data_IF_773157610119
#
_entry.id   IF_773157610119
#
_cell.length_a   1.000
_cell.length_b   1.000
_cell.length_c   1.000
_cell.angle_alpha   90.00
_cell.angle_beta   90.00
_cell.angle_gamma   90.00
#
_symmetry.space_group_name_H-M   'P 1'
#
loop_
_entity.id
_entity.type
_entity.pdbx_description
1 polymer ?
#
# COMPACT_ATOMS: atom_id res chain seq x y z
N UNK A 1 -34.50 -20.85 13.56
CA UNK A 1 -34.95 -21.22 12.18
C UNK A 1 -34.00 -21.72 11.29
N UNK A 2 -34.33 -22.93 11.19
CA UNK A 2 -32.82 -23.30 9.86
C UNK A 2 -34.14 -22.83 8.80
N UNK A 3 -32.77 -22.51 7.71
CA UNK A 3 -33.04 -22.40 6.37
C UNK A 3 -33.25 -23.61 5.55
N UNK A 4 -34.40 -23.53 4.94
CA UNK A 4 -34.72 -24.72 4.06
C UNK A 4 -33.44 -24.95 3.18
N UNK A 5 -32.98 -25.84 3.00
CA UNK A 5 -31.92 -26.14 1.86
C UNK A 5 -32.10 -25.94 0.32
N UNK A 6 -33.39 -25.60 0.00
CA UNK A 6 -33.54 -25.54 -1.35
C UNK A 6 -33.09 -23.94 -1.28
N UNK A 7 -32.99 -23.03 -0.50
CA UNK A 7 -32.47 -21.41 -0.62
C UNK A 7 -31.16 -21.33 -1.18
N UNK A 8 -30.75 -22.28 -0.39
CA UNK A 8 -29.16 -22.25 -0.09
C UNK A 8 -29.14 -22.83 -1.16
N UNK A 9 -29.14 -24.14 -1.90
CA UNK A 9 -28.81 -24.68 -3.57
C UNK A 9 -29.12 -23.40 -4.61
N UNK A 10 -29.86 -22.53 -4.69
CA UNK A 10 -30.03 -21.01 -5.56
C UNK A 10 -29.54 -20.00 -5.43
N UNK A 11 -28.85 -19.82 -3.91
CA UNK A 11 -27.98 -18.77 -3.71
C UNK A 11 -26.44 -19.41 -4.10
N UNK A 12 -26.45 -20.21 -3.83
CA UNK A 12 -24.62 -21.06 -4.14
C UNK A 12 -24.55 -21.21 -5.55
N UNK A 13 -25.71 -21.34 -6.52
CA UNK A 13 -25.82 -21.67 -7.81
C UNK A 13 -25.36 -20.09 -8.17
N UNK A 14 -26.21 -18.87 -7.55
CA UNK A 14 -25.89 -17.53 -8.09
C UNK A 14 -24.59 -16.99 -8.17
N UNK A 15 -24.02 -17.60 -6.74
CA UNK A 15 -22.53 -17.12 -6.30
C UNK A 15 -21.02 -18.30 -7.37
N UNK A 16 -22.12 -19.06 -8.17
CA UNK A 16 -20.71 -19.58 -8.85
C UNK A 16 -21.12 -18.99 -9.81
N UNK A 17 -22.11 -18.89 -10.49
CA UNK A 17 -22.36 -18.31 -11.22
C UNK A 17 -22.01 -16.85 -11.90
N UNK A 18 -21.92 -16.09 -10.75
CA UNK A 18 -21.32 -15.08 -10.27
C UNK A 18 -19.85 -15.61 -10.70
N UNK A 19 -19.10 -15.92 -9.46
CA UNK A 19 -17.69 -16.08 -10.06
C UNK A 19 -17.01 -16.74 -11.14
N UNK A 20 -17.66 -17.40 -11.51
CA UNK A 20 -17.16 -17.76 -12.97
C UNK A 20 -17.48 -16.48 -14.31
N UNK A 21 -18.10 -15.63 -13.99
CA UNK A 21 -18.32 -14.36 -14.69
C UNK A 21 -16.98 -13.86 -14.03
N UNK A 22 -17.06 -13.41 -13.00
CA UNK A 22 -15.85 -12.41 -12.88
C UNK A 22 -14.12 -13.33 -13.01
N UNK A 23 -14.50 -14.54 -13.18
CA UNK A 23 -12.75 -15.18 -13.32
C UNK A 23 -12.93 -15.12 -14.99
N UNK A 24 -13.83 -14.96 -15.48
CA UNK A 24 -13.68 -14.81 -17.15
C UNK A 24 -13.19 -13.40 -17.54
N UNK A 25 -13.88 -12.56 -16.89
CA UNK A 25 -13.55 -11.28 -17.45
C UNK A 25 -12.39 -10.71 -16.79
N UNK A 26 -11.41 -11.54 -15.81
CA UNK A 26 -10.39 -11.27 -15.27
C UNK A 26 -9.55 -11.70 -16.22
N UNK A 27 -9.67 -13.45 -17.06
CA UNK A 27 -8.56 -13.78 -17.68
C UNK A 27 -8.56 -12.92 -18.73
N UNK A 28 -9.75 -12.40 -19.70
CA UNK A 28 -9.62 -11.77 -20.73
C UNK A 28 -8.47 -10.50 -20.82
N UNK A 29 -8.95 -9.70 -19.58
CA UNK A 29 -8.02 -8.82 -18.72
C UNK A 29 -6.70 -8.75 -18.70
N UNK A 30 -6.48 -9.65 -18.23
CA UNK A 30 -4.74 -10.71 -17.85
C UNK A 30 -3.91 -10.91 -19.38
N UNK A 31 -4.94 -11.40 -19.83
CA UNK A 31 -4.22 -11.01 -21.18
C UNK A 31 -3.51 -10.59 -22.18
N UNK A 32 -4.16 -9.32 -21.96
CA UNK A 32 -4.92 -8.17 -22.52
C UNK A 32 -3.00 -7.08 -21.67
N UNK A 33 -3.24 -6.89 -20.36
CA UNK A 33 -2.29 -6.48 -19.47
C UNK A 33 -0.81 -7.38 -19.26
N UNK A 34 -0.61 -8.45 -19.86
CA UNK A 34 0.87 -9.37 -20.21
C UNK A 34 2.00 -8.38 -20.41
N UNK A 35 2.34 -7.23 -20.68
CA UNK A 35 3.44 -6.87 -20.62
C UNK A 35 3.44 -5.08 -20.03
N UNK A 36 4.06 -5.40 -18.42
CA UNK A 36 4.79 -4.19 -17.85
C UNK A 36 5.92 -4.75 -17.30
N UNK A 37 5.67 -4.96 -16.64
CA UNK A 37 7.33 -5.75 -15.41
C UNK A 37 7.68 -7.18 -15.12
N UNK A 38 7.73 -7.70 -16.12
CA UNK A 38 8.32 -9.17 -16.28
C UNK A 38 9.45 -9.20 -15.13
N UNK A 39 10.26 -9.03 -14.13
CA UNK A 39 11.28 -9.14 -13.38
C UNK A 39 10.19 -9.06 -12.06
N UNK A 40 9.36 -8.06 -11.95
CA UNK A 40 8.55 -8.37 -10.64
C UNK A 40 7.76 -9.51 -10.73
N UNK A 41 7.12 -9.51 -11.77
CA UNK A 41 6.39 -11.15 -11.62
C UNK A 41 7.50 -12.15 -11.43
N UNK A 42 8.15 -12.47 -12.26
CA UNK A 42 9.32 -13.13 -12.40
C UNK A 42 9.68 -13.59 -10.34
N UNK A 43 10.14 -12.06 -9.49
CA UNK A 43 10.40 -12.14 -8.13
C UNK A 43 9.30 -12.84 -7.35
N UNK A 44 8.21 -11.91 -7.74
CA UNK A 44 6.71 -12.76 -6.75
C UNK A 44 6.59 -14.02 -7.24
N UNK A 45 7.07 -14.51 -8.20
CA UNK A 45 6.54 -16.13 -8.77
C UNK A 45 7.53 -16.90 -7.59
N UNK A 46 8.95 -16.60 -7.66
CA UNK A 46 9.76 -17.33 -7.20
C UNK A 46 9.91 -16.73 -5.86
N UNK A 47 9.10 -15.91 -5.08
CA UNK A 47 8.70 -15.51 -3.41
C UNK A 47 7.43 -16.82 -3.07
N UNK A 48 6.80 -16.94 -4.21
CA UNK A 48 5.46 -17.71 -4.06
C UNK A 48 6.05 -19.27 -3.98
N UNK A 49 7.11 -19.51 -4.66
CA UNK A 49 7.37 -20.83 -5.14
C UNK A 49 8.40 -21.65 -4.15
N UNK A 50 9.42 -20.79 -3.13
CA UNK A 50 10.43 -21.04 -2.56
C UNK A 50 10.48 -20.70 -1.48
N UNK A 51 10.39 -21.62 -0.22
CA UNK A 51 10.18 -20.84 1.49
C UNK A 51 11.52 -19.91 1.40
N UNK A 52 12.84 -20.72 1.33
CA UNK A 52 13.84 -20.20 1.98
C UNK A 52 14.22 -19.05 1.14
N UNK A 53 13.92 -18.84 -0.34
CA UNK A 53 14.16 -17.45 -0.85
C UNK A 53 13.14 -16.27 0.06
N UNK A 54 12.08 -16.80 -0.12
CA UNK A 54 10.94 -16.04 0.60
C UNK A 54 11.06 -15.39 1.89
N UNK A 55 11.60 -16.10 3.06
CA UNK A 55 12.17 -15.53 4.26
C UNK A 55 13.31 -14.65 4.29
N UNK A 56 14.24 -14.75 3.07
CA UNK A 56 15.36 -14.25 2.81
C UNK A 56 14.68 -12.90 1.95
N UNK A 57 13.93 -12.81 1.24
CA UNK A 57 14.04 -12.05 0.50
C UNK A 57 12.79 -10.78 1.22
N UNK A 58 11.97 -11.61 2.30
CA UNK A 58 11.35 -10.42 3.09
C UNK A 58 12.12 -9.65 3.96
N UNK A 59 12.47 -10.32 4.77
CA UNK A 59 13.80 -9.63 5.75
C UNK A 59 14.42 -9.15 4.73
N UNK A 60 14.98 -9.48 3.88
CA UNK A 60 15.88 -7.74 2.95
C UNK A 60 15.20 -6.71 2.73
N UNK A 61 14.11 -6.67 2.60
CA UNK A 61 13.15 -5.61 1.90
C UNK A 61 12.89 -4.67 3.14
N UNK A 62 12.44 -5.80 4.59
CA UNK A 62 12.45 -5.05 5.73
C UNK A 62 13.80 -4.26 6.07
N UNK A 63 15.10 -4.71 6.29
CA UNK A 63 16.37 -4.07 6.66
C UNK A 63 16.72 -3.09 5.47
N UNK A 64 16.31 -3.01 4.21
CA UNK A 64 16.65 -2.26 3.40
C UNK A 64 16.52 -0.66 3.53
N UNK A 65 15.33 -0.10 4.20
CA UNK A 65 15.27 1.39 4.73
C UNK A 65 16.96 1.88 5.69
N UNK A 66 17.14 0.65 6.08
CA UNK A 66 18.17 1.34 7.25
C UNK A 66 19.21 1.21 6.27
N UNK A 67 19.45 0.80 5.30
CA UNK A 67 21.02 0.59 4.45
C UNK A 67 21.15 1.86 4.88
N UNK A 68 22.04 2.65 4.80
CA UNK A 68 22.31 3.88 3.92
C UNK A 68 23.59 4.07 3.04
N UNK A 69 24.30 2.98 3.66
CA UNK A 69 25.37 2.90 2.96
C UNK A 69 25.31 2.14 2.01
N UNK A 70 26.12 2.20 0.39
CA UNK A 70 26.19 1.22 -0.58
C UNK A 70 27.23 -0.34 -0.23
N UNK A 71 28.24 -0.32 0.48
CA UNK A 71 28.80 -1.45 1.10
C UNK A 71 28.04 -2.14 1.76
N UNK A 72 27.44 -1.80 2.78
CA UNK A 72 26.46 -2.32 3.77
C UNK A 72 24.98 -2.96 2.95
N UNK A 73 24.82 -2.21 2.02
CA UNK A 73 23.64 -3.18 1.28
C UNK A 73 23.89 -4.45 0.63
N UNK A 74 24.97 -4.06 -0.32
CA UNK A 74 25.92 -5.12 -0.85
C UNK A 74 26.23 -6.32 -0.13
N UNK A 75 27.00 -5.93 0.85
CA UNK A 75 27.08 -7.26 2.21
C UNK A 75 25.80 -7.83 2.59
N UNK A 76 25.01 -7.17 2.76
CA UNK A 76 23.85 -7.60 3.05
C UNK A 76 23.03 -8.35 1.88
N UNK A 77 23.20 -7.94 0.74
CA UNK A 77 22.84 -8.79 -0.49
C UNK A 77 23.39 -10.10 -1.05
N UNK A 78 24.57 -10.05 -0.09
CA UNK A 78 25.27 -11.44 -0.37
C UNK A 78 24.96 -12.63 0.70
N UNK A 79 25.13 -11.62 1.99
CA UNK A 79 24.61 -12.36 3.04
C UNK A 79 23.09 -13.24 2.82
N UNK A 80 21.95 -12.21 2.60
CA UNK A 80 20.87 -12.86 2.47
C UNK A 80 20.69 -13.78 1.15
N UNK A 81 21.62 -13.53 0.15
CA UNK A 81 21.11 -14.65 -1.36
C UNK A 81 22.13 -15.07 -2.03
N UNK A 82 23.68 -14.96 -1.40
CA UNK A 82 24.66 -15.25 -1.84
C UNK A 82 25.05 -16.70 -2.56
N UNK A 83 24.32 -17.79 -2.14
CA UNK A 83 24.20 -19.07 -2.17
C UNK A 83 23.44 -19.46 -3.50
N UNK A 84 22.87 -18.60 -3.89
CA UNK A 84 22.99 -18.56 -5.85
C UNK A 84 21.28 -18.00 -6.29
N UNK A 85 20.20 -17.48 -5.23
CA UNK A 85 19.18 -17.20 -5.42
C UNK A 85 19.14 -15.99 -5.84
N UNK A 86 19.75 -14.97 -6.32
CA UNK A 86 19.71 -13.50 -6.68
C UNK A 86 18.80 -13.55 -7.98
N UNK A 87 17.16 -12.61 -8.28
CA UNK A 87 16.78 -12.74 -10.02
C UNK A 87 17.75 -11.96 -10.42
N UNK A 88 18.69 -11.49 -9.67
CA UNK A 88 19.60 -10.56 -10.41
C UNK A 88 19.56 -10.73 -12.60
N UNK A 89 18.89 -9.73 -12.87
CA UNK A 89 19.25 -10.08 -14.76
C UNK A 89 20.69 -10.19 -15.06
N UNK A 90 20.81 -10.91 -15.85
CA UNK A 90 22.32 -11.08 -16.59
C UNK A 90 23.40 -10.48 -16.38
N UNK A 91 22.65 -8.73 -16.74
CA UNK A 91 23.49 -7.64 -17.21
C UNK A 91 24.65 -7.23 -15.99
N UNK A 92 23.87 -7.31 -14.77
CA UNK A 92 23.97 -7.40 -13.24
C UNK A 92 25.21 -8.23 -13.04
N UNK A 93 25.05 -9.28 -13.30
CA UNK A 93 25.48 -10.60 -12.61
C UNK A 93 26.80 -10.52 -13.48
N UNK A 94 26.81 -9.83 -14.53
CA UNK A 94 28.28 -9.50 -15.39
C UNK A 94 28.46 -8.45 -15.14
N UNK A 95 28.41 -7.19 -14.75
CA UNK A 95 29.27 -5.98 -14.25
C UNK A 95 29.77 -6.41 -12.98
N UNK A 96 28.41 -7.18 -11.81
CA UNK A 96 29.28 -7.34 -10.67
C UNK A 96 30.90 -8.23 -10.86
N UNK A 97 30.98 -8.64 -11.46
CA UNK A 97 32.11 -9.85 -11.88
C UNK A 97 33.45 -9.00 -12.29
N UNK A 98 33.26 -8.27 -13.23
CA UNK A 98 34.48 -7.61 -13.84
C UNK A 98 34.87 -5.83 -12.83
N UNK A 99 33.43 -6.01 -12.38
CA UNK A 99 34.27 -4.04 -11.37
C UNK A 99 33.92 -5.12 -9.96
N UNK A 100 35.42 -4.80 -9.27
CA UNK A 100 35.36 -5.12 -7.79
C UNK A 100 35.80 -3.58 -6.93
N UNK A 101 35.35 -3.53 -5.87
CA UNK A 101 35.40 -2.52 -4.81
C UNK A 101 33.98 -1.06 -5.04
N UNK A 102 34.30 0.03 -4.49
CA UNK A 102 33.05 0.72 -3.96
C UNK A 102 32.57 1.26 -5.38
N UNK A 103 33.29 1.28 -6.28
CA UNK A 103 32.40 1.59 -7.63
C UNK A 103 31.33 0.34 -7.59
N UNK A 104 31.60 -0.82 -7.33
CA UNK A 104 30.46 -2.12 -7.49
C UNK A 104 29.56 -1.38 -6.88
N UNK A 105 29.68 -1.62 -5.85
CA UNK A 105 29.17 -1.63 -4.46
C UNK A 105 27.78 0.02 -5.08
N UNK A 106 28.23 0.80 -5.54
CA UNK A 106 27.99 1.92 -5.59
C UNK A 106 26.45 1.67 -7.28
N UNK A 107 26.78 1.11 -7.90
CA UNK A 107 26.19 0.33 -9.15
C UNK A 107 25.23 -0.78 -8.36
N UNK A 108 25.56 -1.31 -7.78
CA UNK A 108 24.14 -2.37 -7.36
C UNK A 108 23.71 -1.83 -5.93
N UNK A 109 23.96 -1.32 -5.25
CA UNK A 109 22.93 -0.21 -4.57
C UNK A 109 21.82 0.03 -5.09
N UNK A 110 22.71 1.07 -6.04
CA UNK A 110 21.14 2.05 -6.89
C UNK A 110 20.78 1.47 -7.71
N UNK A 111 20.84 0.40 -8.01
CA UNK A 111 20.40 -0.77 -8.76
C UNK A 111 18.98 -1.16 -7.79
N UNK A 112 19.19 -2.16 -6.55
CA UNK A 112 18.55 -2.12 -5.70
C UNK A 112 17.09 -1.68 -5.23
N UNK A 113 18.01 -0.31 -4.89
CA UNK A 113 17.05 0.72 -4.69
C UNK A 113 15.89 1.27 -5.45
N UNK A 114 16.56 1.34 -6.30
CA UNK A 114 15.68 1.66 -7.59
C UNK A 114 14.27 0.21 -7.85
N UNK A 115 15.17 -0.69 -7.95
CA UNK A 115 14.22 -1.59 -8.35
C UNK A 115 13.21 -1.83 -6.82
N UNK A 116 13.22 -1.57 -5.74
CA UNK A 116 12.61 -1.68 -4.89
C UNK A 116 11.37 -0.18 -5.00
N UNK A 117 12.22 0.90 -5.03
CA UNK A 117 11.43 1.98 -5.30
C UNK A 117 10.15 1.94 -6.11
N UNK A 118 10.30 1.07 -7.37
CA UNK A 118 9.76 0.50 -8.09
C UNK A 118 8.60 -0.52 -7.47
N UNK A 119 9.00 -1.32 -7.08
CA UNK A 119 8.16 -2.26 -6.24
C UNK A 119 6.97 -1.52 -5.23
N UNK A 120 7.60 -0.58 -4.41
CA UNK A 120 7.08 0.13 -3.18
C UNK A 120 6.08 0.99 -4.39
N UNK A 121 6.33 1.62 -5.54
CA UNK A 121 4.94 2.26 -5.94
C UNK A 121 3.85 1.30 -6.82
N UNK A 122 4.22 0.42 -7.03
CA UNK A 122 3.07 -0.94 -7.08
C UNK A 122 1.60 -0.71 -5.85
N UNK A 123 2.42 -0.50 -4.96
CA UNK A 123 2.01 -0.71 -3.64
C UNK A 123 1.02 0.61 -2.76
N UNK A 124 2.00 1.81 -2.91
CA UNK A 124 1.76 3.30 -2.41
C UNK A 124 1.53 3.39 -3.52
N UNK A 125 0.52 4.75 -3.05
CA UNK A 125 0.01 5.68 -3.85
C UNK A 125 0.78 6.81 -4.34
N UNK A 126 2.04 6.96 -3.16
CA UNK A 126 2.82 8.12 -3.43
C UNK A 126 3.73 8.16 -2.30
N UNK A 127 4.80 8.83 -2.35
CA UNK A 127 5.86 9.33 -1.51
C UNK A 127 5.44 10.65 -0.32
N UNK A 128 4.11 11.57 -0.98
CA UNK A 128 3.74 12.34 -0.50
C UNK A 128 2.37 12.31 -0.86
N UNK A 129 1.51 12.95 -0.06
CA UNK A 129 -0.09 13.59 0.11
C UNK A 129 -0.40 13.93 -1.20
N UNK A 130 0.12 14.93 -1.94
CA UNK A 130 0.37 15.45 -3.46
C UNK A 130 0.60 14.04 -4.64
N UNK A 131 0.97 13.69 -4.61
CA UNK A 131 1.39 12.28 -5.31
C UNK A 131 0.16 11.07 -5.18
N UNK A 132 0.01 10.86 -3.71
CA UNK A 132 -1.46 10.20 -3.53
C UNK A 132 -2.85 10.33 -3.95
N UNK A 133 -2.82 12.23 -4.18
CA UNK A 133 -4.13 12.68 -4.52
C UNK A 133 -3.72 12.22 -5.82
N UNK A 134 -3.26 12.72 -6.94
CA UNK A 134 -2.71 12.25 -8.26
C UNK A 134 -3.00 11.29 -8.54
N UNK A 135 -2.31 10.06 -7.50
CA UNK A 135 -2.84 8.72 -8.27
C UNK A 135 -4.26 8.33 -8.14
N UNK A 136 -4.76 8.80 -7.12
CA UNK A 136 -6.66 8.85 -7.03
C UNK A 136 -7.15 9.45 -7.97
N UNK A 137 -7.25 10.50 -8.25
CA UNK A 137 -7.79 11.05 -9.26
C UNK A 137 -7.59 9.98 -10.74
N UNK A 138 -5.92 9.45 -11.19
CA UNK A 138 -5.83 8.58 -11.98
C UNK A 138 -6.85 7.82 -12.31
N UNK A 139 -6.93 7.11 -10.57
CA UNK A 139 -7.79 5.55 -10.70
C UNK A 139 -9.23 6.64 -11.35
N UNK A 140 -9.62 7.49 -10.54
CA UNK A 140 -11.00 7.75 -10.55
C UNK A 140 -11.62 8.36 -11.77
N UNK A 141 -10.63 8.31 -12.77
CA UNK A 141 -10.48 8.64 -14.30
C UNK A 141 -10.97 7.33 -14.71
N UNK A 142 -10.69 6.20 -14.21
CA UNK A 142 -10.72 4.75 -14.74
C UNK A 142 -12.37 4.59 -14.26
N UNK A 143 -12.91 4.97 -13.35
CA UNK A 143 -13.73 4.65 -12.14
C UNK A 143 -13.85 3.60 -10.86
N UNK A 144 -12.29 4.11 -10.71
CA UNK A 144 -12.09 3.31 -9.54
C UNK A 144 -11.71 4.13 -8.03
N UNK A 145 -12.59 3.67 -6.96
CA UNK A 145 -12.78 4.93 -5.66
C UNK A 145 -11.46 4.19 -4.77
N UNK A 146 -11.39 5.05 -4.34
CA UNK A 146 -9.95 5.12 -3.80
C UNK A 146 -10.55 5.20 -2.02
N UNK A 147 -9.72 5.26 -1.05
CA UNK A 147 -8.73 5.50 0.08
C UNK A 147 -7.77 5.50 0.50
N UNK A 148 -7.34 7.08 0.77
CA UNK A 148 -6.16 7.27 1.58
C UNK A 148 -5.73 7.11 2.75
N UNK A 149 -5.16 6.25 3.14
CA UNK A 149 -3.88 5.69 4.28
C UNK A 149 -2.56 6.38 4.16
N UNK A 150 -2.30 7.58 5.48
CA UNK A 150 -0.96 7.72 5.66
C UNK A 150 -0.46 6.87 6.28
N UNK A 151 0.42 6.44 4.90
CA UNK A 151 1.61 5.11 5.99
C UNK A 151 2.86 6.29 7.13
N UNK A 152 3.08 5.08 8.43
CA UNK A 152 3.90 5.76 9.16
C UNK A 152 4.32 4.44 9.91
N UNK A 153 5.21 4.48 10.73
CA UNK A 153 5.90 3.77 11.06
C UNK A 153 4.87 3.48 12.99
N UNK A 154 5.04 2.46 13.78
CA UNK A 154 4.77 2.64 14.95
C UNK A 154 4.85 3.73 15.61
N UNK A 155 3.81 4.09 16.34
CA UNK A 155 3.72 5.24 17.28
C UNK A 155 4.00 4.93 18.51
N UNK A 156 5.46 5.24 19.03
CA UNK A 156 6.16 4.62 20.56
C UNK A 156 5.79 5.89 21.43
N UNK A 157 5.48 7.35 21.07
CA UNK A 157 5.72 7.99 21.90
C UNK A 157 4.44 9.12 21.46
N UNK A 158 3.93 10.05 22.50
CA UNK A 158 3.13 10.98 22.59
C UNK A 158 3.12 12.17 21.71
N UNK A 159 4.54 12.62 21.52
CA UNK A 159 5.17 13.57 20.09
C UNK A 159 4.75 12.99 18.96
N UNK A 160 4.93 11.66 18.04
CA UNK A 160 4.70 10.89 17.49
C UNK A 160 2.97 10.54 16.93
N UNK A 161 2.82 10.56 18.14
CA UNK A 161 0.78 10.86 18.09
C UNK A 161 0.36 11.94 17.69
N UNK A 162 0.79 12.55 17.92
CA UNK A 162 0.55 14.37 17.85
C UNK A 162 1.18 15.05 16.10
N UNK A 163 1.92 14.66 15.95
CA UNK A 163 2.93 14.20 14.50
C UNK A 163 1.99 13.61 13.58
N UNK A 164 1.65 12.40 14.07
CA UNK A 164 0.62 11.58 13.03
C UNK A 164 -1.33 12.38 12.78
N UNK A 165 -1.44 13.43 14.18
CA UNK A 165 -2.55 13.99 13.86
C UNK A 165 -2.92 14.82 13.18
N UNK A 166 -1.46 15.97 13.47
CA UNK A 166 -0.85 17.15 12.80
C UNK A 166 -1.36 16.78 11.15
N UNK A 167 -0.64 15.33 10.64
CA UNK A 167 -0.21 14.96 9.22
C UNK A 167 -2.08 15.28 8.63
N UNK A 168 -2.99 14.43 9.49
CA UNK A 168 -4.50 14.44 9.01
C UNK A 168 -4.91 15.51 8.99
N UNK A 169 -4.70 16.42 9.95
CA UNK A 169 -5.20 17.77 10.43
C UNK A 169 -4.90 18.71 8.72
N UNK A 170 -3.46 18.54 8.73
CA UNK A 170 -2.93 19.12 7.35
C UNK A 170 -3.29 18.79 5.84
N UNK A 171 -3.63 17.35 5.97
CA UNK A 171 -4.10 16.33 4.82
C UNK A 171 -5.57 17.13 4.46
N UNK A 172 -6.82 17.52 5.54
CA UNK A 172 -7.94 17.97 5.85
C UNK A 172 -8.23 19.37 5.07
N UNK A 173 -7.30 20.23 6.16
CA UNK A 173 -7.00 21.58 5.15
C UNK A 173 -6.82 21.43 4.02
N UNK A 174 -5.91 20.84 3.48
CA UNK A 174 -4.99 21.67 1.97
C UNK A 174 -6.06 20.66 0.61
N UNK A 175 -6.24 18.90 1.02
CA UNK A 175 -6.75 18.11 0.19
C UNK A 175 -7.72 18.24 -0.91
N UNK A 176 -8.75 18.38 0.47
CA UNK A 176 -10.23 18.36 -0.26
C UNK A 176 -10.24 19.81 -1.26
N UNK A 177 -9.48 19.82 -1.29
CA UNK A 177 -9.92 21.55 -2.34
C UNK A 177 -9.58 21.17 -3.63
N UNK A 178 -8.38 20.15 -3.83
CA UNK A 178 -7.85 19.78 -4.93
C UNK A 178 -8.64 18.88 -5.52
N UNK A 179 -9.73 18.36 -4.54
CA UNK A 179 -10.57 16.84 -5.01
C UNK A 179 -11.64 17.58 -5.31
N UNK A 180 -11.82 19.01 -4.75
CA UNK A 180 -13.43 19.38 -5.19
C UNK A 180 -13.41 19.97 -6.59
N UNK A 181 -11.83 19.78 -7.47
CA UNK A 181 -11.82 20.53 -8.85
C UNK A 181 -11.90 19.36 -10.12
N UNK A 182 -11.81 18.02 -9.30
CA UNK A 182 -12.29 16.83 -10.16
C UNK A 182 -13.64 17.06 -10.39
N UNK A 183 -13.62 16.35 -11.70
CA UNK A 183 -14.82 16.24 -12.92
C UNK A 183 -15.94 15.27 -12.20
N UNK A 184 -17.60 15.64 -12.27
CA UNK A 184 -18.22 14.65 -11.73
C UNK A 184 -17.90 13.18 -12.38
N UNK A 185 -18.11 12.19 -11.48
CA UNK A 185 -18.28 11.05 -12.03
C UNK A 185 -19.45 10.30 -11.57
N UNK A 186 -20.20 9.53 -12.60
CA UNK A 186 -21.66 9.39 -12.56
C UNK A 186 -22.01 8.06 -11.27
N UNK A 187 -20.66 7.18 -11.40
CA UNK A 187 -20.69 6.16 -10.78
C UNK A 187 -19.81 6.22 -8.85
N UNK A 188 -19.24 7.19 -9.15
CA UNK A 188 -18.47 7.44 -7.50
C UNK A 188 -18.95 8.15 -7.10
N UNK A 189 -19.72 9.33 -7.61
CA UNK A 189 -19.68 10.32 -6.76
C UNK A 189 -21.43 10.20 -6.18
N UNK A 190 -22.17 9.09 -6.49
CA UNK A 190 -23.43 8.76 -5.90
C UNK A 190 -23.80 7.54 -5.54
N UNK A 191 -24.22 7.17 -4.39
CA UNK A 191 -24.50 5.64 -3.86
C UNK A 191 -25.68 5.79 -2.98
N UNK A 192 -26.57 4.66 -3.05
CA UNK A 192 -27.87 4.71 -2.66
C UNK A 192 -28.79 5.87 -2.43
N UNK A 193 -28.88 6.79 -3.38
CA UNK A 193 -29.49 7.88 -3.75
C UNK A 193 -28.80 8.97 -2.80
N UNK A 194 -27.71 8.93 -2.00
CA UNK A 194 -26.73 10.27 -1.34
C UNK A 194 -25.65 10.39 -2.53
N UNK A 195 -25.27 11.33 -2.79
CA UNK A 195 -24.21 12.36 -3.25
C UNK A 195 -22.63 11.72 -2.10
N UNK A 196 -21.85 10.96 -2.65
CA UNK A 196 -20.83 10.56 -1.72
C UNK A 196 -19.24 11.84 -1.67
N UNK A 197 -18.81 11.75 -0.30
CA UNK A 197 -17.56 12.55 -0.73
C UNK A 197 -16.72 12.11 -1.65
N UNK A 198 -15.66 12.93 -2.55
CA UNK A 198 -14.88 12.81 -3.43
C UNK A 198 -13.64 11.73 -3.20
N UNK A 199 -13.20 12.58 -1.25
CA UNK A 199 -12.12 11.40 -0.89
C UNK A 199 -12.35 11.35 0.44
N UNK A 200 -11.82 10.35 0.58
CA UNK A 200 -12.07 9.31 1.50
C UNK A 200 -10.72 9.36 2.26
N UNK A 201 -10.37 9.39 3.40
CA UNK A 201 -8.83 8.88 4.22
C UNK A 201 -9.16 7.43 5.30
N UNK A 202 -8.48 6.89 5.18
CA UNK A 202 -8.25 5.47 6.04
C UNK A 202 -7.66 6.37 7.57
N UNK A 203 -7.84 5.95 8.86
CA UNK A 203 -7.23 6.55 9.96
C UNK A 203 -6.78 5.13 10.59
N UNK A 204 -5.85 4.55 10.86
CA UNK A 204 -5.30 3.83 11.98
C UNK A 204 -4.95 3.94 13.34
N UNK A 205 -5.81 3.46 14.51
CA UNK A 205 -6.26 4.27 15.95
C UNK A 205 -5.26 4.08 16.41
N UNK A 206 -4.40 2.98 16.17
CA UNK A 206 -2.80 3.06 16.69
C UNK A 206 -1.87 3.82 16.52
N UNK A 207 -2.26 4.91 15.66
CA UNK A 207 -1.37 5.75 15.29
C UNK A 207 -1.75 7.07 15.69
N UNK A 208 -2.65 6.92 16.69
CA UNK A 208 -2.65 7.97 17.68
C UNK A 208 -2.82 8.05 19.16
N UNK A 209 -2.27 6.64 19.44
CA UNK A 209 -2.03 6.31 21.16
C UNK A 209 -0.64 5.51 21.12
N UNK A 210 0.36 5.75 21.64
CA UNK A 210 1.30 5.04 21.88
C UNK A 210 1.19 3.85 22.98
N UNK A 211 -0.01 3.96 23.64
CA UNK A 211 -0.42 3.11 24.78
C UNK A 211 -1.47 2.45 24.39
N UNK A 212 -2.19 2.37 23.20
CA UNK A 212 -2.99 1.37 22.63
C UNK A 212 -2.75 -0.01 23.61
N UNK A 213 -4.26 -0.22 24.36
CA UNK A 213 -4.05 -1.85 25.20
C UNK A 213 -5.13 -2.13 25.64
N UNK A 214 -5.15 -3.27 25.70
CA UNK A 214 -6.80 -4.12 25.66
C UNK A 214 -6.94 -4.05 27.73
N UNK A 215 -5.75 -3.91 27.97
CA UNK A 215 -5.64 -3.76 29.76
C UNK A 215 -6.67 -2.47 30.21
N UNK A 216 -6.74 -1.44 29.76
CA UNK A 216 -7.07 -0.39 29.89
C UNK A 216 -7.68 0.72 28.95
N UNK A 217 -9.04 -0.33 28.56
CA UNK A 217 -9.05 -0.16 27.04
C UNK A 217 -10.10 1.45 27.15
N UNK A 218 -10.80 1.59 28.10
CA UNK A 218 -11.52 3.11 28.23
C UNK A 218 -10.44 4.13 28.44
N UNK A 219 -9.14 4.30 28.78
CA UNK A 219 -8.15 5.15 28.99
C UNK A 219 -7.89 5.44 27.72
N UNK A 220 -7.70 4.28 27.05
CA UNK A 220 -6.68 4.39 25.40
C UNK A 220 -8.00 4.75 24.83
N UNK A 221 -9.53 4.71 24.82
CA UNK A 221 -10.69 5.24 23.66
C UNK A 221 -10.57 6.38 24.24
N UNK A 222 -10.24 7.12 25.55
CA UNK A 222 -10.58 8.08 25.97
C UNK A 222 -9.11 8.98 25.02
N UNK A 223 -8.22 8.55 25.54
CA UNK A 223 -6.59 9.38 24.95
C UNK A 223 -7.39 9.87 23.04
N UNK A 224 -7.32 8.32 22.48
CA UNK A 224 -7.51 8.29 20.64
C UNK A 224 -8.89 9.18 20.64
N UNK A 225 -10.13 9.30 21.70
CA UNK A 225 -11.19 9.98 20.74
C UNK A 225 -10.40 11.68 21.01
N UNK A 226 -9.93 11.93 22.20
CA UNK A 226 -9.18 13.16 22.21
C UNK A 226 -8.69 13.85 20.91
N UNK A 227 -7.74 13.47 20.36
CA UNK A 227 -7.19 13.29 19.09
C UNK A 227 -7.69 12.87 17.95
N UNK A 228 -8.68 11.90 17.56
CA UNK A 228 -9.34 11.23 16.43
C UNK A 228 -10.60 12.62 16.64
N UNK A 229 -11.14 13.29 17.25
CA UNK A 229 -12.29 14.41 17.28
C UNK A 229 -11.69 14.99 16.61
N UNK A 230 -10.81 15.95 16.67
CA UNK A 230 -10.41 17.24 15.80
C UNK A 230 -10.64 16.55 14.46
N UNK A 231 -9.80 15.29 13.69
CA UNK A 231 -9.51 15.34 12.62
C UNK A 231 -11.05 14.72 12.20
N UNK A 232 -11.44 13.85 12.76
CA UNK A 232 -13.29 13.86 12.39
C UNK A 232 -14.17 15.44 11.81
N UNK A 233 -13.78 16.35 12.85
CA UNK A 233 -13.91 17.54 12.03
C UNK A 233 -13.87 18.09 11.15
N UNK A 234 -12.20 18.08 11.12
CA UNK A 234 -11.59 18.81 9.80
C UNK A 234 -12.23 17.96 8.85
N UNK A 235 -12.48 16.63 8.39
CA UNK A 235 -12.84 16.22 7.38
C UNK A 235 -14.20 16.48 7.05
N UNK A 236 -15.26 16.01 8.04
CA UNK A 236 -16.86 16.91 8.30
C UNK A 236 -16.72 18.40 7.85
N UNK A 237 -16.30 19.31 8.20
CA UNK A 237 -15.76 20.56 7.50
C UNK A 237 -15.43 20.61 5.97
N UNK A 238 -14.20 19.59 5.39
CA UNK A 238 -14.05 19.79 3.94
C UNK A 238 -14.85 18.82 3.06
N UNK A 239 -16.06 18.12 3.34
CA UNK A 239 -16.61 17.46 2.91
C UNK A 239 -16.17 15.59 2.73
N UNK A 240 -15.01 15.55 3.58
CA UNK A 240 -14.53 14.10 3.41
C UNK A 240 -15.27 13.08 4.07
N UNK A 241 -14.76 11.70 3.42
CA UNK A 241 -15.18 10.65 4.47
C UNK A 241 -13.72 10.23 5.07
N UNK A 242 -14.49 9.35 6.17
CA UNK A 242 -13.42 9.08 7.20
C UNK A 242 -13.53 7.52 7.50
N UNK A 243 -12.69 6.46 6.87
CA UNK A 243 -12.75 4.83 7.40
C UNK A 243 -11.93 4.74 8.43
#
# INVERSE_FOLDING_TARGET
>A
MAIPASLDDDLEHRVQEMGRRLIAAFEQRRQAARSVDLWLDRFLNQVMQSEGFRVQALRFVDVLPALDDDRELTAHLHEYFGHGDLPLTGLLRFGVRHVRGDFANAIIGGAVRKAMTGLARRFLGGASVEEAVSTAEALRKRGIGSSIDLVGEAVVSDAEAEEHQRRYLDFFARIPQKAAAWPPHPVLDQGQGRRLPRLNASIKLSSLDPQLSAVAPEAGAARIAARLQPILLAARRSGSFVC
#
